data_IF_131752080813
#
_entry.id   IF_131752080813
#
_cell.length_a   1.000
_cell.length_b   1.000
_cell.length_c   1.000
_cell.angle_alpha   90.00
_cell.angle_beta   90.00
_cell.angle_gamma   90.00
#
_symmetry.space_group_name_H-M   'P 1'
#
loop_
_entity.id
_entity.type
_entity.pdbx_description
1 polymer ?
#
# COMPACT_ATOMS: atom_id res chain seq x y z
N UNK A 1 -27.86 27.83 -39.24
CA UNK A 1 -27.16 27.59 -37.47
C UNK A 1 -28.51 26.16 -37.41
N UNK A 2 -27.60 25.28 -37.23
CA UNK A 2 -26.57 25.02 -36.53
C UNK A 2 -26.93 23.90 -37.56
N UNK A 3 -24.82 23.09 -38.10
CA UNK A 3 -24.92 21.40 -38.25
C UNK A 3 -24.32 20.75 -37.59
N UNK A 4 -24.99 20.28 -36.70
CA UNK A 4 -24.31 19.22 -35.43
C UNK A 4 -23.62 17.86 -36.12
N UNK A 5 -22.58 17.63 -36.40
CA UNK A 5 -21.53 16.64 -36.92
C UNK A 5 -21.42 15.57 -35.97
N UNK A 6 -22.28 14.57 -36.04
CA UNK A 6 -21.61 13.04 -35.24
C UNK A 6 -20.64 12.89 -35.68
N UNK A 7 -19.33 13.12 -34.69
CA UNK A 7 -17.98 12.58 -35.24
C UNK A 7 -18.51 11.48 -34.03
N UNK A 8 -19.07 10.13 -34.80
CA UNK A 8 -18.37 8.49 -34.30
C UNK A 8 -17.37 8.42 -34.50
N UNK A 9 -16.83 8.69 -33.00
CA UNK A 9 -14.99 8.64 -32.79
C UNK A 9 -14.84 6.73 -32.58
N UNK A 10 -14.89 6.52 -33.68
CA UNK A 10 -14.23 4.87 -34.27
C UNK A 10 -13.63 4.51 -32.87
N UNK A 11 -14.44 4.03 -31.54
CA UNK A 11 -13.36 3.16 -30.65
C UNK A 11 -12.60 2.69 -31.28
N UNK A 12 -11.06 2.74 -31.58
CA UNK A 12 -10.49 1.79 -31.57
C UNK A 12 -10.13 0.60 -30.65
N UNK A 13 -10.79 -0.65 -30.58
CA UNK A 13 -10.89 -1.96 -30.20
C UNK A 13 -9.30 -1.82 -29.49
N UNK A 14 -8.82 -1.23 -28.14
CA UNK A 14 -7.97 -1.90 -27.21
C UNK A 14 -7.82 -3.07 -26.78
N UNK A 15 -7.22 -3.54 -27.21
CA UNK A 15 -6.58 -5.19 -26.88
C UNK A 15 -6.89 -5.27 -25.24
N UNK A 16 -7.52 -5.94 -25.13
CA UNK A 16 -7.66 -5.36 -23.56
C UNK A 16 -7.00 -6.95 -22.45
N UNK A 17 -5.59 -7.30 -23.23
CA UNK A 17 -4.84 -8.18 -22.99
C UNK A 17 -3.33 -8.11 -22.92
N UNK A 18 -3.28 -7.85 -21.38
CA UNK A 18 -2.43 -7.35 -20.76
C UNK A 18 -0.90 -8.41 -20.16
N UNK A 19 0.00 -8.24 -20.16
CA UNK A 19 1.39 -9.36 -19.71
C UNK A 19 1.40 -8.29 -18.62
N UNK A 20 1.28 -8.76 -17.08
CA UNK A 20 1.43 -8.68 -15.78
C UNK A 20 2.36 -9.18 -15.37
N UNK A 21 3.56 -9.35 -14.76
CA UNK A 21 4.23 -10.06 -14.17
C UNK A 21 4.63 -9.27 -12.52
N UNK A 22 3.40 -10.09 -11.61
CA UNK A 22 3.75 -10.44 -10.03
C UNK A 22 5.44 -11.17 -9.54
N UNK A 23 6.21 -9.62 -8.73
CA UNK A 23 6.83 -9.92 -8.51
C UNK A 23 7.14 -9.62 -6.66
N UNK A 24 7.63 -11.02 -6.25
CA UNK A 24 7.44 -10.75 -4.40
C UNK A 24 9.41 -11.31 -4.02
N UNK A 25 9.43 -10.52 -3.21
CA UNK A 25 11.46 -10.68 -2.61
C UNK A 25 11.41 -10.01 -1.22
N UNK A 26 12.91 -10.00 -1.20
CA UNK A 26 13.17 -9.10 -0.02
C UNK A 26 13.78 -8.21 -0.90
N UNK A 27 12.96 -6.93 -0.05
CA UNK A 27 13.64 -5.31 -0.34
C UNK A 27 14.55 -5.28 -0.29
N UNK A 28 15.70 -4.11 -1.06
CA UNK A 28 16.65 -3.45 -0.86
C UNK A 28 16.99 -2.67 -1.47
N UNK A 29 18.14 -1.54 -1.06
CA UNK A 29 17.91 -0.22 -1.91
C UNK A 29 18.09 -0.64 -3.49
N UNK A 30 17.66 0.37 -3.77
CA UNK A 30 18.26 -0.08 -5.71
C UNK A 30 17.03 -1.38 -6.47
N UNK A 31 16.47 -2.77 -5.82
CA UNK A 31 15.51 -3.43 -5.99
C UNK A 31 14.76 -2.89 -7.40
N UNK A 32 14.40 -1.79 -7.14
CA UNK A 32 13.41 -1.36 -8.31
C UNK A 32 14.09 -1.01 -9.78
N UNK A 33 14.75 -0.14 -9.35
CA UNK A 33 15.96 0.28 -10.71
C UNK A 33 16.69 -1.09 -11.14
N UNK A 34 17.35 -2.03 -10.64
CA UNK A 34 17.75 -3.02 -11.36
C UNK A 34 16.68 -4.32 -12.03
N UNK A 35 15.44 -3.86 -11.24
CA UNK A 35 14.67 -4.47 -12.31
C UNK A 35 14.06 -4.47 -13.50
N UNK A 36 14.24 -2.68 -13.23
CA UNK A 36 13.84 -2.20 -14.65
C UNK A 36 14.37 -1.55 -15.74
N UNK A 37 15.97 -1.61 -15.01
CA UNK A 37 16.87 -1.65 -16.09
C UNK A 37 17.24 -3.13 -16.68
N UNK A 38 16.55 -4.39 -16.34
CA UNK A 38 16.73 -5.46 -16.74
C UNK A 38 15.85 -5.53 -17.74
N UNK A 39 14.47 -5.13 -17.36
CA UNK A 39 13.74 -5.39 -18.09
C UNK A 39 13.61 -4.24 -19.33
N UNK A 40 14.51 -3.38 -19.08
CA UNK A 40 14.61 -1.90 -20.63
C UNK A 40 15.51 -2.96 -21.47
N UNK A 41 16.22 -3.65 -20.79
CA UNK A 41 17.84 -4.26 -21.49
C UNK A 41 17.55 -5.37 -22.43
N UNK A 42 16.47 -5.89 -21.97
CA UNK A 42 15.82 -7.24 -22.71
C UNK A 42 14.80 -6.51 -23.68
N UNK A 43 14.54 -5.44 -23.58
CA UNK A 43 13.51 -4.59 -24.48
C UNK A 43 11.93 -4.69 -24.32
N UNK A 44 11.73 -5.03 -22.93
CA UNK A 44 10.05 -4.72 -22.49
C UNK A 44 9.94 -3.42 -22.21
N UNK A 45 9.18 -3.27 -22.81
CA UNK A 45 8.13 -1.82 -22.27
C UNK A 45 7.41 -1.98 -21.11
N UNK A 46 7.62 -1.07 -20.30
CA UNK A 46 6.90 -0.84 -18.95
C UNK A 46 5.34 -0.01 -19.12
N UNK A 47 4.41 -0.34 -19.00
CA UNK A 47 3.20 0.45 -19.25
C UNK A 47 2.73 0.91 -18.40
N UNK A 48 2.73 -0.12 -17.27
CA UNK A 48 2.44 0.47 -16.05
C UNK A 48 3.06 -0.33 -14.61
N UNK A 49 3.30 0.25 -13.43
CA UNK A 49 3.99 -0.35 -12.50
C UNK A 49 3.81 0.03 -11.02
N UNK A 50 3.27 -0.46 -10.28
CA UNK A 50 3.13 -0.40 -8.98
C UNK A 50 4.26 -1.38 -7.54
N UNK A 51 4.64 -0.69 -7.15
CA UNK A 51 5.52 -1.55 -6.07
C UNK A 51 5.66 -0.81 -4.82
N UNK A 52 5.60 -1.94 -3.71
CA UNK A 52 5.39 -1.55 -2.26
C UNK A 52 6.70 -2.29 -1.61
N UNK A 53 7.20 -1.52 -0.34
CA UNK A 53 8.38 -2.24 0.06
C UNK A 53 7.83 -1.71 1.56
N UNK A 54 7.70 -3.07 2.66
CA UNK A 54 7.21 -3.30 4.01
C UNK A 54 7.98 -4.12 4.83
N UNK A 55 8.65 -3.73 5.91
CA UNK A 55 9.43 -4.58 6.34
C UNK A 55 10.73 -5.49 5.84
N UNK A 56 11.40 -4.82 5.36
CA UNK A 56 12.31 -5.39 3.87
C UNK A 56 11.93 -6.80 3.46
N UNK A 57 9.84 -6.41 3.08
CA UNK A 57 9.78 -7.48 2.02
C UNK A 57 9.33 -6.23 0.66
N UNK A 58 9.37 -6.66 -0.37
CA UNK A 58 8.55 -6.31 -1.29
C UNK A 58 7.87 -6.74 -2.28
N UNK A 59 6.85 -5.65 -3.03
CA UNK A 59 5.49 -6.67 -3.22
C UNK A 59 5.61 -5.77 -4.53
N UNK A 60 5.50 -6.17 -6.06
CA UNK A 60 5.32 -5.02 -7.06
C UNK A 60 4.48 -6.66 -8.33
N UNK A 61 3.44 -5.08 -9.15
CA UNK A 61 2.83 -5.51 -10.25
C UNK A 61 3.11 -4.73 -11.23
N UNK A 62 3.89 -5.25 -12.30
CA UNK A 62 4.82 -4.29 -13.56
C UNK A 62 3.79 -5.27 -14.69
N UNK A 63 3.28 -4.27 -15.63
CA UNK A 63 2.59 -4.30 -16.94
C UNK A 63 3.76 -3.99 -18.13
N UNK A 64 3.76 -4.85 -18.44
CA UNK A 64 4.64 -4.87 -20.27
C UNK A 64 4.16 -4.84 -21.12
N UNK A 65 4.64 -4.38 -22.01
CA UNK A 65 4.47 -4.73 -23.36
C UNK A 65 5.54 -5.11 -24.14
N UNK A 66 5.54 -5.84 -25.51
CA UNK A 66 7.28 -6.59 -26.40
C UNK A 66 7.49 -4.89 -26.69
N UNK A 67 8.75 -4.43 -26.60
CA UNK A 67 9.20 -3.08 -26.76
C UNK A 67 9.41 -3.33 -28.23
N UNK A 68 9.73 -4.32 -29.18
CA UNK A 68 10.59 -4.14 -30.39
C UNK A 68 8.90 -4.56 -31.27
N UNK A 69 7.86 -5.52 -30.60
CA UNK A 69 6.82 -5.48 -31.46
C UNK A 69 5.72 -4.55 -31.19
N UNK A 70 5.67 -4.05 -29.90
CA UNK A 70 4.44 -2.89 -29.71
C UNK A 70 3.39 -4.29 -29.14
N UNK A 71 2.61 -3.56 -28.24
CA UNK A 71 1.67 -4.52 -27.54
C UNK A 71 1.94 -5.80 -26.29
N UNK A 72 0.65 -6.43 -26.13
CA UNK A 72 0.99 -7.92 -24.96
C UNK A 72 2.03 -8.59 -25.08
N UNK A 73 2.73 -8.63 -24.69
CA UNK A 73 3.82 -10.22 -24.53
C UNK A 73 3.39 -11.46 -25.01
N UNK A 74 2.89 -12.48 -26.19
CA UNK A 74 1.96 -13.02 -26.54
C UNK A 74 3.03 -14.79 -26.11
N UNK A 75 4.01 -14.74 -26.76
CA UNK A 75 5.10 -15.63 -26.76
C UNK A 75 5.73 -16.31 -25.60
N UNK A 76 4.75 -17.67 -25.23
CA UNK A 76 5.56 -18.03 -24.15
C UNK A 76 6.76 -18.35 -24.03
N UNK A 77 8.16 -18.18 -24.80
CA UNK A 77 9.11 -17.68 -24.69
C UNK A 77 9.54 -16.71 -23.98
N UNK A 78 9.33 -16.36 -24.97
CA UNK A 78 9.80 -14.42 -24.79
C UNK A 78 9.38 -14.39 -23.03
N UNK A 79 7.99 -14.77 -22.32
CA UNK A 79 7.35 -14.73 -21.07
C UNK A 79 8.43 -15.56 -20.47
N UNK A 80 9.09 -16.58 -20.89
CA UNK A 80 10.24 -17.04 -19.98
C UNK A 80 11.14 -16.62 -19.84
N UNK A 81 11.91 -16.23 -20.63
CA UNK A 81 13.06 -15.77 -20.81
C UNK A 81 13.19 -14.25 -20.13
N UNK A 82 12.13 -13.21 -20.00
CA UNK A 82 11.48 -12.32 -19.40
C UNK A 82 11.54 -12.89 -17.74
N UNK A 83 10.91 -13.71 -17.13
CA UNK A 83 10.75 -14.23 -16.23
C UNK A 83 12.40 -15.18 -15.57
N UNK A 84 12.95 -15.50 -16.74
CA UNK A 84 14.58 -15.91 -16.03
C UNK A 84 15.35 -14.81 -15.64
N UNK A 85 15.30 -13.77 -16.22
CA UNK A 85 16.01 -12.63 -16.24
C UNK A 85 15.33 -11.78 -14.75
N UNK A 86 14.18 -11.62 -14.67
CA UNK A 86 13.57 -11.30 -13.28
C UNK A 86 14.04 -12.29 -11.77
N UNK A 87 14.14 -13.39 -12.14
CA UNK A 87 14.76 -14.74 -11.33
C UNK A 87 16.12 -14.29 -10.86
N UNK A 88 17.00 -14.00 -12.04
CA UNK A 88 18.53 -13.59 -11.14
C UNK A 88 18.70 -12.75 -10.94
N UNK A 89 18.03 -11.23 -11.25
CA UNK A 89 17.90 -10.55 -10.18
C UNK A 89 17.52 -10.77 -8.92
N UNK A 90 16.16 -11.19 -8.60
CA UNK A 90 15.75 -11.63 -7.28
C UNK A 90 16.72 -12.49 -6.65
N UNK A 91 17.72 -13.44 -7.03
CA UNK A 91 17.84 -14.36 -6.54
C UNK A 91 19.60 -13.68 -6.21
N UNK A 92 20.22 -13.28 -6.96
CA UNK A 92 21.58 -12.76 -6.80
C UNK A 92 21.69 -12.10 -5.35
N UNK A 93 21.03 -11.45 -4.48
CA UNK A 93 21.58 -11.08 -3.24
C UNK A 93 20.27 -12.16 -1.88
N UNK A 94 19.79 -13.37 -2.56
CA UNK A 94 19.34 -13.92 -1.48
C UNK A 94 20.53 -14.65 -0.45
N UNK A 95 20.38 -14.61 1.17
CA UNK A 95 20.96 -14.73 1.67
C UNK A 95 20.61 -16.63 1.57
N UNK A 96 22.06 -17.09 1.79
CA UNK A 96 21.95 -18.73 2.02
C UNK A 96 21.05 -19.38 3.50
N UNK A 97 20.06 -20.23 3.70
CA UNK A 97 19.22 -20.31 4.92
C UNK A 97 17.92 -19.41 4.58
N UNK A 98 17.55 -18.03 4.01
CA UNK A 98 16.34 -17.52 3.58
C UNK A 98 15.22 -18.30 2.97
N UNK A 99 14.15 -18.69 4.14
CA UNK A 99 13.33 -19.05 3.21
C UNK A 99 11.97 -18.55 2.15
N UNK A 100 12.66 -17.04 1.68
CA UNK A 100 11.69 -16.58 1.13
C UNK A 100 11.68 -16.80 -0.27
N UNK A 101 10.36 -17.13 -0.51
CA UNK A 101 10.66 -17.48 -2.17
C UNK A 101 10.29 -16.68 -2.59
N UNK A 102 11.32 -16.13 -3.94
CA UNK A 102 11.10 -15.60 -5.12
C UNK A 102 10.35 -15.73 -5.96
N UNK A 103 8.71 -15.25 -6.12
CA UNK A 103 7.77 -15.41 -6.80
C UNK A 103 7.62 -14.40 -7.93
N UNK A 104 8.32 -14.68 -9.48
CA UNK A 104 7.51 -14.31 -10.11
C UNK A 104 6.92 -14.94 -11.14
N UNK A 105 5.49 -14.56 -11.47
CA UNK A 105 4.20 -14.88 -11.76
C UNK A 105 4.25 -14.20 -13.15
N UNK A 106 3.81 -14.94 -14.01
CA UNK A 106 3.02 -14.04 -14.89
C UNK A 106 1.42 -13.91 -15.43
N UNK A 107 0.91 -12.85 -15.30
CA UNK A 107 -0.62 -12.75 -14.90
C UNK A 107 -1.08 -12.50 -16.31
N UNK A 108 -2.01 -13.41 -16.86
CA UNK A 108 -3.10 -12.88 -18.35
C UNK A 108 -4.02 -12.34 -17.95
N UNK A 109 -4.19 -10.73 -17.54
CA UNK A 109 -5.62 -10.29 -17.61
C UNK A 109 -6.40 -9.96 -18.98
N UNK A 110 -7.23 -11.14 -19.08
CA UNK A 110 -8.00 -11.50 -20.16
C UNK A 110 -9.39 -10.51 -19.81
N UNK A 111 -9.78 -9.39 -20.44
CA UNK A 111 -11.04 -9.02 -20.23
C UNK A 111 -11.13 -8.09 -18.63
N UNK A 112 -10.01 -7.92 -17.70
CA UNK A 112 -10.55 -7.44 -16.75
C UNK A 112 -9.71 -5.73 -16.40
N UNK A 113 -10.85 -4.88 -16.54
CA UNK A 113 -10.38 -3.42 -16.53
C UNK A 113 -9.53 -3.07 -15.75
N UNK A 114 -8.15 -2.67 -15.94
CA UNK A 114 -6.93 -2.28 -15.08
C UNK A 114 -7.27 -1.13 -14.81
N UNK A 115 -7.89 -1.80 -13.30
CA UNK A 115 -8.13 -0.33 -12.35
C UNK A 115 -7.12 -0.56 -11.23
N UNK A 116 -6.35 0.25 -10.97
CA UNK A 116 -5.65 1.10 -10.00
C UNK A 116 -5.63 -0.07 -8.95
N UNK A 117 -7.27 0.15 -8.09
CA UNK A 117 -7.63 -0.63 -7.41
C UNK A 117 -7.71 -2.27 -7.05
N UNK A 118 -7.66 -2.74 -7.97
CA UNK A 118 -7.42 -4.30 -8.15
C UNK A 118 -5.69 -4.32 -8.08
N UNK A 119 -4.83 -3.63 -8.53
CA UNK A 119 -3.48 -3.59 -8.23
C UNK A 119 -3.47 -3.36 -6.95
N UNK A 120 -3.81 -2.35 -6.21
CA UNK A 120 -3.50 -2.07 -4.74
C UNK A 120 -4.06 -3.25 -4.33
N UNK A 121 -5.06 -3.99 -3.99
CA UNK A 121 -6.12 -4.80 -3.64
C UNK A 121 -4.66 -6.15 -3.60
N UNK A 122 -4.02 -6.30 -4.76
CA UNK A 122 -3.28 -7.42 -5.40
C UNK A 122 -2.36 -7.24 -4.81
N UNK A 123 -1.85 -6.38 -4.67
CA UNK A 123 -0.28 -5.74 -3.27
C UNK A 123 -0.41 -6.09 -2.32
N UNK A 124 -1.48 -5.70 -1.47
CA UNK A 124 -1.76 -6.73 -0.29
C UNK A 124 -2.02 -7.89 0.29
N UNK A 125 -2.51 -8.71 -0.68
CA UNK A 125 -2.24 -9.99 -0.84
C UNK A 125 -0.62 -10.56 -1.01
N UNK A 126 -0.24 -10.06 -2.25
CA UNK A 126 1.13 -10.31 -2.13
C UNK A 126 2.25 -9.88 -0.90
N UNK A 127 1.99 -8.97 -0.19
CA UNK A 127 2.62 -8.42 0.76
C UNK A 127 2.32 -9.62 2.09
N UNK A 128 1.14 -9.93 2.38
CA UNK A 128 0.34 -10.92 3.01
C UNK A 128 0.86 -12.11 2.97
N UNK A 129 1.03 -12.57 1.80
CA UNK A 129 1.67 -13.75 1.48
C UNK A 129 3.21 -13.86 1.81
N UNK A 130 3.88 -13.19 2.11
CA UNK A 130 5.28 -12.75 2.20
C UNK A 130 4.89 -12.76 3.25
N UNK A 131 4.53 -12.40 4.40
CA UNK A 131 4.47 -12.35 6.10
C UNK A 131 4.93 -10.79 6.25
N UNK A 132 4.91 -9.68 5.58
CA UNK A 132 5.54 -8.54 5.76
C UNK A 132 5.02 -8.11 7.53
N UNK A 133 3.50 -8.25 7.72
CA UNK A 133 3.09 -8.47 9.07
C UNK A 133 4.34 -8.73 9.76
N UNK A 134 4.70 -10.28 9.99
CA UNK A 134 5.38 -10.72 11.06
C UNK A 134 6.51 -9.63 11.70
N UNK A 135 6.33 -9.47 13.03
CA UNK A 135 7.08 -8.57 13.60
C UNK A 135 6.35 -6.68 13.80
N UNK A 136 5.19 -7.02 13.37
CA UNK A 136 4.47 -5.66 13.16
C UNK A 136 3.44 -5.37 14.57
N UNK A 137 4.51 -4.79 15.07
CA UNK A 137 3.79 -4.38 16.60
C UNK A 137 2.60 -2.83 16.78
N UNK A 138 1.97 -2.65 17.18
CA UNK A 138 1.17 -1.46 16.83
C UNK A 138 1.61 -0.51 18.09
N UNK A 139 0.50 0.06 18.48
CA UNK A 139 1.30 0.50 20.10
C UNK A 139 1.27 -0.64 21.11
N UNK A 140 1.90 -0.68 21.93
CA UNK A 140 2.15 -1.81 22.79
C UNK A 140 1.48 -1.11 24.34
N UNK A 141 0.74 0.08 24.10
CA UNK A 141 0.03 0.17 25.07
C UNK A 141 -1.09 -0.22 25.36
N UNK A 142 -1.85 -1.49 24.46
CA UNK A 142 -3.23 -1.48 24.27
C UNK A 142 -2.93 -2.93 25.54
N UNK A 143 -1.76 -3.53 26.44
CA UNK A 143 -1.92 -4.37 26.96
C UNK A 143 -2.77 -3.85 28.62
N UNK A 144 -2.88 -2.40 28.91
CA UNK A 144 -3.50 -1.54 29.85
C UNK A 144 -4.03 -0.19 29.52
N UNK A 145 -4.54 -0.13 30.66
CA UNK A 145 -5.17 2.01 30.62
C UNK A 145 -4.09 2.85 30.36
N UNK A 146 -3.48 2.69 30.05
CA UNK A 146 -2.05 3.65 29.93
C UNK A 146 -2.66 4.72 28.65
N UNK A 147 -3.22 3.90 27.59
CA UNK A 147 -2.95 4.93 26.30
C UNK A 147 -3.83 5.89 26.25
N UNK A 148 -5.23 5.95 26.87
CA UNK A 148 -6.57 7.13 26.59
C UNK A 148 -5.73 8.38 27.56
N UNK A 149 -4.93 8.12 28.29
CA UNK A 149 -4.47 9.28 29.08
C UNK A 149 -3.28 9.87 27.83
N UNK A 150 -2.66 9.01 27.33
CA UNK A 150 -1.77 9.73 26.39
C UNK A 150 -1.85 9.95 24.94
N UNK A 151 -3.69 9.79 24.76
CA UNK A 151 -4.44 10.12 23.86
C UNK A 151 -5.16 11.21 23.83
N UNK A 152 -4.23 12.12 24.27
CA UNK A 152 -4.60 13.71 24.21
C UNK A 152 -3.72 14.20 22.84
N UNK A 153 -3.72 13.36 21.58
CA UNK A 153 -3.79 13.37 20.44
C UNK A 153 -1.58 13.31 20.33
N UNK A 154 -1.35 13.17 21.41
CA UNK A 154 0.30 12.70 20.96
C UNK A 154 0.85 11.43 20.49
N UNK A 155 0.09 10.30 20.72
CA UNK A 155 0.55 9.10 20.35
C UNK A 155 0.13 9.24 18.64
N UNK A 156 1.02 9.02 17.76
CA UNK A 156 0.81 8.56 16.42
C UNK A 156 0.88 7.37 15.73
N UNK A 157 1.11 6.09 16.68
CA UNK A 157 1.29 4.79 16.69
C UNK A 157 -0.30 3.95 15.98
N UNK A 158 -0.04 3.37 15.59
CA UNK A 158 -1.49 2.56 15.39
C UNK A 158 -1.80 1.67 15.72
N UNK A 159 -3.73 1.77 16.57
CA UNK A 159 -4.00 1.21 17.51
C UNK A 159 -4.54 0.19 16.73
N UNK A 160 -5.04 -1.08 17.49
CA UNK A 160 -6.24 -2.15 17.20
C UNK A 160 -6.33 -2.63 18.39
N UNK A 161 -7.79 -2.71 19.08
CA UNK A 161 -7.95 -3.31 19.63
C UNK A 161 -9.35 -4.34 19.12
N UNK A 162 -9.37 -5.48 20.14
CA UNK A 162 -10.19 -6.65 19.60
C UNK A 162 -11.00 -6.87 20.80
N UNK A 163 -12.01 -6.93 21.36
CA UNK A 163 -12.97 -7.65 21.94
C UNK A 163 -14.50 -8.65 21.37
N UNK A 164 -14.56 -9.04 21.98
CA UNK A 164 -15.76 -10.30 22.08
C UNK A 164 -16.94 -9.43 22.17
N UNK A 165 -18.05 -9.22 21.35
CA UNK A 165 -19.46 -8.40 21.27
C UNK A 165 -20.34 -9.34 20.54
N UNK A 166 -21.52 -9.72 21.72
CA UNK A 166 -22.80 -10.91 21.30
C UNK A 166 -22.59 -11.42 19.71
N UNK A 167 -21.80 -12.09 19.89
CA UNK A 167 -21.07 -13.19 18.88
C UNK A 167 -20.59 -12.57 17.41
N UNK A 168 -20.17 -11.45 17.87
CA UNK A 168 -19.20 -11.06 17.15
C UNK A 168 -17.33 -10.25 17.76
N UNK A 169 -16.43 -10.43 16.41
CA UNK A 169 -15.17 -9.96 17.23
C UNK A 169 -15.41 -8.52 16.68
N UNK A 170 -15.45 -7.37 17.44
CA UNK A 170 -15.33 -5.65 17.62
C UNK A 170 -13.88 -5.68 17.27
N UNK A 171 -13.70 -4.79 15.89
CA UNK A 171 -12.33 -4.62 15.90
C UNK A 171 -12.37 -2.83 15.96
N UNK A 172 -11.53 -2.44 17.10
CA UNK A 172 -11.70 -0.80 16.83
C UNK A 172 -9.80 -0.53 16.36
N UNK A 173 -10.11 0.21 15.32
CA UNK A 173 -8.69 0.34 14.71
C UNK A 173 -8.43 2.36 14.99
N UNK A 174 -7.51 2.50 15.84
CA UNK A 174 -7.38 4.45 15.83
C UNK A 174 -6.12 4.66 15.54
N UNK A 175 -5.71 5.28 14.40
CA UNK A 175 -4.65 6.00 13.70
C UNK A 175 -5.07 7.85 13.05
N UNK A 176 -3.62 8.06 12.69
CA UNK A 176 -3.84 9.43 11.88
C UNK A 176 -4.40 8.71 10.31
N UNK A 177 -5.42 9.99 10.50
CA UNK A 177 -6.31 9.72 8.99
C UNK A 177 -5.58 9.95 8.02
N UNK A 178 -5.63 9.38 7.17
CA UNK A 178 -4.98 9.67 5.50
C UNK A 178 -5.85 8.76 4.39
N UNK A 179 -5.88 9.25 2.84
CA UNK A 179 -6.32 8.70 1.70
C UNK A 179 -5.98 6.90 1.85
N UNK A 180 -7.37 6.42 1.17
CA UNK A 180 -7.06 4.95 1.29
C UNK A 180 -7.21 4.14 2.95
N UNK A 181 -7.31 4.95 3.80
CA UNK A 181 -7.14 3.88 5.41
C UNK A 181 -8.29 3.09 5.05
N UNK A 182 -9.63 3.33 4.91
CA UNK A 182 -10.55 2.55 4.59
C UNK A 182 -10.48 1.31 3.94
N UNK A 183 -9.66 1.72 2.79
CA UNK A 183 -9.48 0.36 2.24
C UNK A 183 -8.29 -0.57 2.29
N UNK A 184 -7.72 -0.17 3.06
CA UNK A 184 -5.93 -0.81 3.50
C UNK A 184 -7.05 -1.83 4.65
N UNK A 185 -7.76 -1.36 5.72
CA UNK A 185 -8.40 -2.11 6.88
C UNK A 185 -9.09 -3.10 5.92
N UNK A 186 -10.23 -2.93 5.41
CA UNK A 186 -10.63 -3.68 4.51
C UNK A 186 -10.18 -4.96 3.84
N UNK A 187 -9.08 -4.70 2.93
CA UNK A 187 -8.20 -5.15 2.34
C UNK A 187 -7.62 -6.64 3.25
N UNK A 188 -6.89 -6.09 4.66
CA UNK A 188 -6.59 -7.15 5.27
C UNK A 188 -7.57 -7.71 5.59
N UNK A 189 -8.72 -7.30 5.99
CA UNK A 189 -9.85 -8.17 7.02
C UNK A 189 -9.89 -9.53 5.68
N UNK A 190 -10.39 -8.82 4.63
CA UNK A 190 -10.51 -10.00 3.58
C UNK A 190 -9.91 -10.95 3.41
N UNK A 191 -8.20 -10.95 3.21
CA UNK A 191 -7.22 -11.18 3.62
C UNK A 191 -7.59 -12.60 4.40
N UNK A 192 -7.49 -12.16 5.53
CA UNK A 192 -8.15 -12.81 6.63
C UNK A 192 -8.86 -14.10 6.52
N UNK A 193 -9.98 -13.67 5.48
CA UNK A 193 -10.91 -14.31 5.49
C UNK A 193 -12.27 -13.83 6.55
N UNK A 194 -12.35 -12.44 6.59
CA UNK A 194 -13.09 -12.01 7.66
C UNK A 194 -14.46 -11.70 6.48
N UNK A 195 -15.36 -11.64 7.14
CA UNK A 195 -16.34 -10.66 6.52
C UNK A 195 -17.36 -9.70 7.84
N UNK A 196 -17.21 -8.51 7.51
CA UNK A 196 -17.48 -7.31 7.97
C UNK A 196 -19.38 -7.45 7.97
N UNK A 197 -19.58 -7.28 9.08
CA UNK A 197 -21.45 -7.48 9.36
C UNK A 197 -21.63 -5.66 9.61
N UNK A 198 -21.05 -4.99 10.29
CA UNK A 198 -21.17 -3.71 10.49
C UNK A 198 -19.78 -2.63 10.72
N UNK A 199 -19.80 -1.51 10.40
CA UNK A 199 -18.89 -0.75 10.53
C UNK A 199 -19.31 0.47 10.62
N UNK A 200 -18.72 0.99 11.19
CA UNK A 200 -18.46 2.93 12.00
C UNK A 200 -16.98 3.35 11.47
N UNK A 201 -16.70 4.23 10.18
CA UNK A 201 -15.58 4.55 10.27
C UNK A 201 -16.06 6.33 10.40
N UNK A 202 -14.59 6.94 10.86
CA UNK A 202 -15.07 8.43 11.07
C UNK A 202 -13.34 9.19 11.14
N UNK A 203 -13.59 10.80 11.25
CA UNK A 203 -12.26 10.74 11.29
C UNK A 203 -12.35 12.34 12.24
N UNK A 204 -11.53 12.84 13.03
CA UNK A 204 -11.49 13.60 14.08
C UNK A 204 -10.25 14.43 13.83
N UNK A 205 -9.88 15.52 13.64
CA UNK A 205 -8.84 16.10 12.83
C UNK A 205 -8.22 15.29 11.98
N UNK A 206 -7.01 15.32 12.59
CA UNK A 206 -5.84 14.14 11.70
C UNK A 206 -6.14 12.64 12.27
N UNK A 207 -6.73 12.67 13.05
CA UNK A 207 -6.78 10.91 13.53
C UNK A 207 -8.24 10.57 13.08
N UNK A 208 -8.02 8.89 12.70
CA UNK A 208 -9.26 8.56 12.34
C UNK A 208 -9.28 7.27 13.14
N UNK A 209 -10.68 6.80 13.48
CA UNK A 209 -11.52 5.98 14.29
C UNK A 209 -12.41 5.16 13.32
N UNK A 210 -12.26 3.52 13.27
CA UNK A 210 -12.76 2.92 12.57
C UNK A 210 -13.05 1.42 13.60
N UNK A 211 -14.37 1.10 13.78
CA UNK A 211 -15.02 -0.01 14.28
C UNK A 211 -15.47 -0.84 13.49
N UNK A 212 -14.97 -2.29 13.09
CA UNK A 212 -15.73 -2.94 12.35
C UNK A 212 -16.55 -4.26 13.44
N UNK A 213 -17.58 -5.09 13.34
CA UNK A 213 -18.06 -6.09 13.81
C UNK A 213 -17.75 -7.40 12.31
N UNK A 214 -17.35 -7.97 13.04
CA UNK A 214 -16.41 -9.27 12.23
C UNK A 214 -16.65 -10.59 12.09
N UNK A 215 -16.89 -11.25 11.36
CA UNK A 215 -16.65 -12.98 11.69
C UNK A 215 -15.71 -13.25 10.82
N UNK A 216 -15.71 -14.87 11.31
CA UNK A 216 -14.58 -15.61 10.30
C UNK A 216 -15.48 -15.96 8.69
N UNK A 217 -15.27 -16.38 7.95
CA UNK A 217 -16.03 -16.87 6.68
C UNK A 217 -16.70 -18.24 7.14
N UNK A 218 -16.18 -19.24 7.99
CA UNK A 218 -17.24 -20.21 8.71
C UNK A 218 -18.21 -19.41 10.01
N UNK A 219 -18.22 -18.41 10.35
CA UNK A 219 -18.60 -17.88 11.22
C UNK A 219 -18.58 -17.92 12.65
N UNK A 220 -17.48 -18.34 13.21
CA UNK A 220 -16.96 -18.54 14.23
C UNK A 220 -16.37 -16.79 14.28
N UNK A 221 -16.15 -16.18 15.94
CA UNK A 221 -15.66 -15.24 15.99
C UNK A 221 -14.01 -15.70 16.40
N UNK A 222 -13.40 -14.96 16.77
CA UNK A 222 -11.67 -14.72 17.59
C UNK A 222 -11.77 -15.46 18.68
N UNK A 223 -11.45 -16.35 18.92
CA UNK A 223 -11.81 -17.44 20.21
C UNK A 223 -10.32 -17.26 20.74
N UNK A 224 -9.05 -17.42 20.16
CA UNK A 224 -7.92 -17.48 20.92
C UNK A 224 -7.16 -16.11 20.69
N UNK A 225 -5.94 -15.96 21.59
CA UNK A 225 -4.94 -15.25 21.78
C UNK A 225 -4.00 -14.84 20.51
N UNK A 226 -3.83 -15.80 19.88
CA UNK A 226 -3.08 -16.13 18.52
C UNK A 226 -3.63 -15.72 17.36
N UNK A 227 -5.03 -15.71 17.17
CA UNK A 227 -5.83 -15.53 16.31
C UNK A 227 -5.99 -13.84 16.28
N UNK A 228 -6.00 -13.29 17.41
CA UNK A 228 -6.11 -11.87 17.62
C UNK A 228 -5.08 -10.82 17.35
N UNK A 229 -3.86 -11.56 18.12
CA UNK A 229 -2.67 -10.61 17.78
C UNK A 229 -2.42 -11.21 16.33
N UNK A 230 -2.38 -12.45 15.33
CA UNK A 230 -2.25 -12.74 13.80
C UNK A 230 -3.13 -11.21 13.61
N UNK A 231 -4.46 -10.74 13.86
CA UNK A 231 -5.48 -9.85 13.08
C UNK A 231 -4.58 -8.65 13.25
N UNK A 232 -4.71 -8.16 14.47
CA UNK A 232 -3.36 -7.27 14.96
C UNK A 232 -2.43 -6.70 14.37
N UNK A 233 -1.54 -7.66 13.81
CA UNK A 233 -0.02 -7.43 13.04
C UNK A 233 -0.65 -7.25 11.65
N UNK A 234 -1.39 -8.13 11.08
CA UNK A 234 -2.17 -7.63 9.66
C UNK A 234 -2.86 -6.69 9.23
N UNK A 235 -3.65 -6.04 10.47
CA UNK A 235 -4.23 -4.80 10.35
C UNK A 235 -3.14 -3.54 10.48
N UNK A 236 -2.15 -3.66 11.26
CA UNK A 236 -0.69 -2.87 11.91
C UNK A 236 0.12 -2.77 9.98
N UNK A 237 0.34 -3.63 9.55
CA UNK A 237 1.13 -3.92 8.32
C UNK A 237 0.18 -3.25 7.18
N UNK A 238 -1.22 -3.51 7.26
CA UNK A 238 -2.01 -2.83 5.86
C UNK A 238 -1.92 -1.68 6.09
N UNK A 239 -1.90 -0.88 7.64
CA UNK A 239 -2.09 0.69 7.48
C UNK A 239 -0.45 1.09 7.22
N UNK A 240 0.50 0.36 7.71
CA UNK A 240 1.54 0.94 7.59
C UNK A 240 2.59 0.74 6.36
N UNK A 241 1.72 -0.39 5.59
CA UNK A 241 2.78 0.03 3.87
C UNK A 241 2.30 1.31 3.57
N UNK A 242 1.37 2.07 3.62
CA UNK A 242 1.22 3.31 2.74
C UNK A 242 1.19 4.48 4.16
N UNK A 243 2.40 4.77 5.35
CA UNK A 243 2.18 5.38 6.66
C UNK A 243 3.87 5.47 6.11
N UNK A 244 4.36 5.66 4.48
CA UNK A 244 5.98 5.88 4.38
C UNK A 244 5.80 7.45 4.93
N UNK A 245 7.11 7.01 5.47
CA UNK A 245 8.04 9.11 5.99
C UNK A 245 8.65 9.11 4.62
N UNK A 246 8.61 10.41 4.00
CA UNK A 246 9.95 10.66 3.13
C UNK A 246 9.02 11.72 1.99
N UNK A 247 9.33 11.58 1.29
CA UNK A 247 8.96 12.68 0.12
C UNK A 247 8.24 11.82 -1.05
N UNK A 248 6.86 12.50 -1.71
CA UNK A 248 6.28 12.41 -2.76
C UNK A 248 7.33 12.83 -4.18
N UNK A 249 7.52 12.46 -5.12
CA UNK A 249 7.71 13.10 -6.17
C UNK A 249 6.81 12.35 -7.62
N UNK A 250 6.15 13.27 -7.61
CA UNK A 250 5.51 13.36 -9.00
C UNK A 250 6.04 13.67 -10.26
N UNK A 251 5.91 12.99 -11.48
CA UNK A 251 6.55 12.40 -12.58
C UNK A 251 5.59 12.82 -13.57
N UNK A 252 5.84 13.71 -14.88
CA UNK A 252 4.99 13.44 -15.69
C UNK A 252 5.83 13.94 -16.95
N UNK A 253 5.88 13.14 -17.71
CA UNK A 253 6.73 13.31 -19.16
C UNK A 253 6.39 12.42 -20.33
N UNK A 254 6.40 12.59 -21.21
CA UNK A 254 6.66 11.58 -22.47
C UNK A 254 6.70 10.47 -22.00
N UNK A 255 6.18 9.49 -22.56
CA UNK A 255 6.14 7.98 -22.70
C UNK A 255 7.61 7.79 -23.39
N UNK A 256 8.53 6.75 -23.01
CA UNK A 256 9.64 6.27 -24.02
C UNK A 256 10.22 5.21 -23.17
N UNK A 257 10.47 4.06 -23.75
CA UNK A 257 11.23 2.88 -23.39
C UNK A 257 12.42 3.25 -22.46
N UNK A 258 12.56 2.36 -21.11
CA UNK A 258 13.29 2.61 -20.37
C UNK A 258 13.17 3.50 -19.07
N UNK A 259 11.93 4.42 -19.19
CA UNK A 259 11.58 5.25 -18.05
C UNK A 259 11.77 5.03 -17.09
N UNK A 260 10.88 3.98 -16.38
CA UNK A 260 10.93 3.51 -15.29
C UNK A 260 12.66 3.49 -14.59
N UNK A 261 13.90 2.79 -15.52
CA UNK A 261 14.77 2.47 -15.15
C UNK A 261 15.78 3.90 -15.08
N UNK A 262 15.43 5.15 -16.38
CA UNK A 262 15.70 6.60 -15.42
C UNK A 262 15.11 6.73 -14.65
N UNK A 263 13.84 6.81 -14.19
CA UNK A 263 13.83 7.19 -13.14
C UNK A 263 13.77 6.83 -11.49
N UNK A 264 13.83 5.47 -11.45
CA UNK A 264 14.22 4.55 -10.55
C UNK A 264 15.73 4.56 -10.08
N UNK A 265 16.67 4.87 -11.28
CA UNK A 265 18.26 4.96 -11.36
C UNK A 265 18.71 6.22 -10.75
N UNK A 266 18.43 7.26 -10.96
CA UNK A 266 18.43 8.95 -10.63
C UNK A 266 17.79 8.55 -9.04
N UNK A 267 16.86 8.24 -8.58
CA UNK A 267 16.73 8.13 -7.33
C UNK A 267 17.49 7.61 -6.57
N UNK A 268 18.05 6.34 -7.01
CA UNK A 268 19.16 5.51 -6.60
C UNK A 268 20.75 6.09 -5.96
N UNK A 269 20.89 6.22 -7.41
CA UNK A 269 21.99 7.25 -7.35
C UNK A 269 22.64 8.37 -6.67
N UNK A 270 21.26 9.20 -6.07
CA UNK A 270 21.21 10.24 -5.01
C UNK A 270 20.95 9.63 -3.93
N UNK A 271 21.07 8.46 -3.33
CA UNK A 271 21.27 7.89 -1.68
C UNK A 271 19.70 7.75 -1.42
N UNK A 272 18.90 7.81 -2.94
CA UNK A 272 17.66 7.51 -1.80
C UNK A 272 16.93 6.46 -1.67
N UNK A 273 16.33 5.82 -1.65
CA UNK A 273 15.29 4.35 -1.42
C UNK A 273 13.82 4.86 -1.83
N UNK A 274 12.97 3.91 -2.57
CA UNK A 274 12.03 3.77 -3.03
C UNK A 274 10.82 2.91 -2.29
N UNK A 275 10.05 3.24 -1.42
CA UNK A 275 9.40 2.51 -0.18
C UNK A 275 8.07 2.32 -1.10
N UNK A 276 7.57 3.11 -1.79
CA UNK A 276 6.57 2.98 -2.90
C UNK A 276 6.44 3.79 -4.58
N UNK A 277 6.03 3.03 -5.19
CA UNK A 277 5.92 3.37 -6.55
C UNK A 277 4.88 2.98 -7.64
N UNK A 278 3.87 4.23 -8.18
CA UNK A 278 3.02 3.79 -8.88
C UNK A 278 3.39 4.89 -10.49
N UNK A 279 3.50 4.10 -11.51
CA UNK A 279 3.27 4.87 -12.52
C UNK A 279 2.41 3.88 -13.74
N UNK A 280 2.20 4.84 -14.60
CA UNK A 280 1.28 4.21 -15.99
C UNK A 280 1.02 5.49 -17.26
N UNK A 281 0.97 4.40 -17.84
CA UNK A 281 0.93 5.51 -19.60
C UNK A 281 -0.15 6.24 -19.37
N UNK A 282 -0.17 7.52 -19.77
CA UNK A 282 -1.87 8.15 -20.16
C UNK A 282 -1.55 9.07 -21.37
N UNK A 283 -2.57 8.16 -22.55
CA UNK A 283 -2.01 8.38 -23.67
C UNK A 283 -0.52 8.68 -24.06
N UNK A 284 -0.18 9.49 -24.42
CA UNK A 284 1.61 9.68 -25.24
C UNK A 284 2.44 10.19 -23.81
N UNK A 285 1.97 10.26 -22.78
CA UNK A 285 2.43 10.50 -21.20
C UNK A 285 2.63 9.58 -20.23
N UNK A 286 3.28 9.34 -20.06
CA UNK A 286 3.81 8.69 -18.66
C UNK A 286 3.55 9.35 -17.17
N UNK A 287 2.62 8.86 -16.24
CA UNK A 287 2.62 9.67 -15.21
C UNK A 287 2.98 8.43 -13.87
N UNK A 288 3.32 9.04 -12.54
CA UNK A 288 3.37 8.41 -11.97
C UNK A 288 3.68 8.56 -10.47
N UNK A 289 3.60 8.48 -9.18
CA UNK A 289 4.23 9.10 -8.25
C UNK A 289 4.83 7.81 -7.28
N UNK A 290 5.94 8.66 -6.55
CA UNK A 290 7.28 7.92 -6.34
C UNK A 290 7.75 8.09 -4.77
N UNK A 291 7.19 7.42 -3.98
CA UNK A 291 7.73 7.82 -2.80
C UNK A 291 8.82 7.46 -1.76
N UNK A 292 9.78 7.96 -1.67
CA UNK A 292 11.07 7.70 -1.16
C UNK A 292 11.79 8.39 0.00
N UNK A 293 12.65 8.19 0.68
CA UNK A 293 13.09 7.90 1.74
C UNK A 293 14.73 7.77 1.58
N UNK A 294 15.55 8.74 1.96
CA UNK A 294 16.91 8.49 2.08
C UNK A 294 17.29 7.58 3.50
N UNK A 295 18.50 7.60 3.68
CA UNK A 295 19.16 6.79 5.07
C UNK A 295 18.94 7.87 6.14
N UNK A 296 19.20 8.70 6.12
CA UNK A 296 19.55 9.97 7.04
C UNK A 296 18.83 9.88 7.68
N UNK A 297 17.42 10.64 7.47
CA UNK A 297 16.27 11.33 7.59
C UNK A 297 16.45 13.31 7.35
N UNK A 298 15.45 13.84 7.50
CA UNK A 298 15.65 15.14 7.47
C UNK A 298 15.97 16.28 6.62
N UNK A 299 17.05 17.30 6.65
CA UNK A 299 17.41 18.28 5.56
C UNK A 299 18.43 17.26 4.92
N UNK A 300 19.51 16.56 4.69
CA UNK A 300 20.02 15.55 3.56
C UNK A 300 18.88 15.00 2.88
N UNK A 301 18.05 14.39 3.61
CA UNK A 301 17.05 13.56 2.38
C UNK A 301 16.26 14.59 1.78
N UNK A 302 15.98 16.21 1.96
CA UNK A 302 15.61 17.72 1.33
C UNK A 302 16.32 17.44 -0.28
N UNK A 303 17.95 18.09 0.10
CA UNK A 303 18.40 18.06 -0.87
C UNK A 303 18.93 16.98 -1.98
N UNK A 304 18.96 15.97 -1.44
CA UNK A 304 19.00 14.62 -2.40
C UNK A 304 17.88 14.67 -3.55
N UNK A 305 16.35 15.05 -2.61
CA UNK A 305 15.49 14.99 -3.31
C UNK A 305 15.77 16.44 -4.56
N UNK A 306 15.95 17.35 -3.62
CA UNK A 306 16.18 18.57 -4.98
C UNK A 306 17.00 17.90 -5.95
N UNK A 307 17.96 17.50 -5.62
CA UNK A 307 19.12 16.57 -7.17
C UNK A 307 18.32 16.00 -7.68
N UNK A 308 17.76 15.05 -7.23
CA UNK A 308 16.67 14.54 -8.45
C UNK A 308 15.44 14.93 -9.19
N UNK A 309 15.24 16.10 -8.14
CA UNK A 309 14.28 16.86 -9.37
C UNK A 309 15.19 17.78 -10.47
N UNK A 310 16.25 18.09 -10.32
CA UNK A 310 17.23 19.02 -10.77
C UNK A 310 17.74 17.87 -12.23
N UNK A 311 18.20 16.52 -11.79
CA UNK A 311 18.60 15.73 -12.78
C UNK A 311 17.60 15.24 -13.58
N UNK A 312 16.23 15.13 -13.24
CA UNK A 312 14.89 14.51 -14.05
C UNK A 312 14.85 15.95 -14.80
N UNK A 313 15.39 16.86 -14.98
CA UNK A 313 14.75 17.89 -15.67
C UNK A 313 14.49 17.66 -17.29
N UNK A 314 13.29 17.81 -17.91
CA UNK A 314 12.63 17.76 -18.70
C UNK A 314 11.06 17.47 -18.74
N UNK A 315 11.55 15.97 -17.59
CA UNK A 315 10.37 15.28 -17.04
C UNK A 315 9.37 16.43 -15.47
N UNK A 316 8.46 16.72 -15.69
CA UNK A 316 7.31 17.60 -14.82
C UNK A 316 7.87 17.20 -13.47
N UNK A 317 8.18 17.33 -12.88
CA UNK A 317 8.33 16.85 -11.43
C UNK A 317 8.07 17.78 -9.98
N UNK A 318 7.38 17.29 -9.26
CA UNK A 318 6.95 17.81 -8.28
C UNK A 318 7.32 17.16 -6.71
N UNK A 319 7.75 17.71 -5.60
CA UNK A 319 8.23 16.73 -4.80
C UNK A 319 7.27 17.46 -3.51
N UNK A 320 6.87 16.74 -2.64
CA UNK A 320 5.83 16.98 -1.67
C UNK A 320 6.25 16.11 -0.38
N UNK A 321 6.49 17.03 0.48
CA UNK A 321 6.78 16.25 2.02
C UNK A 321 5.73 15.21 2.61
N UNK A 322 6.13 14.07 2.90
CA UNK A 322 4.92 13.12 3.64
C UNK A 322 5.06 13.38 4.93
N UNK A 323 4.36 13.81 5.83
CA UNK A 323 4.38 13.77 7.09
C UNK A 323 3.91 12.09 7.31
N UNK A 324 4.91 11.46 7.80
CA UNK A 324 4.73 10.41 8.45
C UNK A 324 4.51 9.84 9.88
N UNK A 325 4.50 9.02 10.65
CA UNK A 325 4.68 8.53 12.20
C UNK A 325 5.89 8.72 12.76
N UNK A 326 5.88 9.60 13.44
CA UNK A 326 7.32 9.51 14.32
C UNK A 326 7.68 8.15 15.27
N UNK A 327 8.41 7.21 15.14
CA UNK A 327 8.60 6.34 16.35
C UNK A 327 9.70 7.13 17.18
N UNK A 328 9.31 7.78 18.67
CA UNK A 328 10.30 9.16 19.36
C UNK A 328 10.41 8.15 20.83
N UNK A 329 11.61 7.60 20.74
CA UNK A 329 12.49 7.42 22.25
C UNK A 329 12.45 8.27 23.42
N UNK A 330 11.83 7.98 24.42
CA UNK A 330 11.21 8.97 24.87
C UNK A 330 11.95 9.84 25.58
N UNK A 331 11.71 10.65 25.81
CA UNK A 331 12.19 12.05 26.39
C UNK A 331 11.44 13.06 27.20
N UNK A 332 11.43 13.62 28.85
CA UNK A 332 10.27 14.11 29.67
C UNK A 332 9.90 15.28 29.23
N UNK A 333 8.57 15.44 29.58
CA UNK A 333 7.66 16.37 30.89
C UNK A 333 7.73 17.66 30.58
N UNK A 334 6.39 18.57 30.42
CA UNK A 334 5.89 19.05 31.08
C UNK A 334 4.11 19.65 31.30
N UNK A 335 4.10 19.68 32.31
CA UNK A 335 2.34 19.69 32.64
C UNK A 335 1.61 20.74 32.28
N UNK A 336 0.27 20.22 31.75
CA UNK A 336 -0.97 21.66 31.64
C UNK A 336 -2.17 20.45 31.68
N UNK A 337 -2.58 21.28 32.67
CA UNK A 337 -3.69 20.37 33.42
C UNK A 337 -4.94 20.41 32.40
N UNK A 338 -5.96 19.51 32.25
CA UNK A 338 -7.35 20.17 31.78
C UNK A 338 -8.21 18.76 31.12
N UNK A 339 -9.48 19.53 31.81
CA UNK A 339 -10.26 18.77 32.60
C UNK A 339 -10.93 17.33 31.84
N UNK A 340 -11.36 16.42 32.51
CA UNK A 340 -11.68 15.21 32.44
C UNK A 340 -13.59 14.94 32.01
N UNK A 341 -13.72 14.43 30.63
CA UNK A 341 -14.98 13.72 30.53
C UNK A 341 -14.90 12.56 29.38
N UNK A 342 -15.46 11.41 30.02
CA UNK A 342 -15.02 9.73 29.69
C UNK A 342 -16.16 9.36 28.44
N UNK A 343 -14.90 9.10 27.71
CA UNK A 343 -15.42 9.04 26.20
C UNK A 343 -16.35 8.02 26.27
N UNK A 344 -17.35 7.47 26.20
CA UNK A 344 -17.68 6.33 24.90
C UNK A 344 -17.63 6.11 23.52
N UNK A 345 -17.38 5.20 23.70
CA UNK A 345 -17.34 4.17 22.21
C UNK A 345 -18.58 4.83 21.50
N UNK A 346 -18.25 5.02 20.60
CA UNK A 346 -19.99 5.74 19.05
C UNK A 346 -20.35 4.55 18.77
N UNK A 347 -20.01 3.25 18.58
CA UNK A 347 -20.50 2.23 18.15
C UNK A 347 -21.43 1.36 18.79
N UNK A 348 -20.69 1.67 20.21
CA UNK A 348 -21.38 0.74 21.47
C UNK A 348 -23.05 1.97 21.85
N UNK A 349 -22.70 3.09 21.71
CA UNK A 349 -23.98 4.11 21.85
C UNK A 349 -25.19 4.09 20.58
N UNK A 350 -24.65 3.54 18.89
CA UNK A 350 -25.29 3.46 17.74
C UNK A 350 -26.26 1.90 18.01
N UNK A 351 -25.44 0.93 18.59
CA UNK A 351 -26.07 -0.35 19.18
C UNK A 351 -27.04 -0.64 20.06
N UNK A 352 -27.11 0.10 21.25
CA UNK A 352 -27.76 0.31 21.78
C UNK A 352 -28.86 1.38 21.49
N UNK A 353 -29.06 1.93 20.72
CA UNK A 353 -30.40 2.30 20.05
C UNK A 353 -30.83 1.40 19.13
N UNK A 354 -30.07 0.72 18.66
CA UNK A 354 -30.59 -0.20 17.93
C UNK A 354 -31.72 -1.35 18.39
N UNK A 355 -30.37 -1.83 19.50
CA UNK A 355 -31.42 -3.23 20.24
C UNK A 355 -32.47 -2.15 20.91
N UNK A 356 -32.81 -1.16 20.93
CA UNK A 356 -34.25 -0.56 21.55
C UNK A 356 -35.37 -0.92 20.57
N UNK A 357 -34.67 -0.59 19.17
CA UNK A 357 -35.74 -0.91 18.33
C UNK A 357 -36.03 -2.35 18.09
N UNK A 358 -34.99 -2.96 18.13
CA UNK A 358 -35.29 -4.70 17.70
C UNK A 358 -36.12 -5.44 19.01
N UNK A 359 -36.12 -4.43 20.57
CA UNK A 359 -36.83 -4.98 21.47
C UNK A 359 -38.34 -4.16 21.34
N UNK A 360 -38.75 -3.07 20.52
CA UNK A 360 -39.46 -2.56 19.68
C UNK A 360 -40.34 -3.37 19.17
N UNK A 361 -40.36 -3.97 18.52
CA UNK A 361 -40.54 -4.93 17.31
C UNK A 361 -41.21 -6.21 17.70
N UNK A 362 -41.06 -6.68 18.87
CA UNK A 362 -41.25 -8.31 19.34
C UNK A 362 -42.76 -7.73 20.76
N UNK A 363 -43.28 -6.81 20.33
CA UNK A 363 -44.33 -6.94 21.51
C UNK A 363 -45.96 -6.76 19.82
#
# INVERSE_FOLDING_TARGET
>A
MQSNLKREVQQRHVSTEHTAFEITGIDRPGLLSEISAVLSDIGCHVTAAVAWTHHERAAMVIYLEDGFNGGPIIDPIRKAQVKDHLDIVMEAHQRVGDESRVVVSVVEAKGAPVGWAHTERRLHELMYAERDYENCFGCDCCSGDRCDALWRGRCERIHVAIEACNGYSMVSVKCRDRPKLLFDTVCALKELQFVVFHAVAGARGSTAEQEYFIRKKNGCTLETEGQRERLRHCLVAAISRRASRGFKLDVRTKNKMGLLSDVTRTVRENGLSITRAEMSTQGENAVGSFYVAGVSGGEKDANAVEAVVRELRGVVVSAVKTVGMVSTRLGSSSDVEEENRAKSSIGRLLWSKLERLSTSIRR
#
